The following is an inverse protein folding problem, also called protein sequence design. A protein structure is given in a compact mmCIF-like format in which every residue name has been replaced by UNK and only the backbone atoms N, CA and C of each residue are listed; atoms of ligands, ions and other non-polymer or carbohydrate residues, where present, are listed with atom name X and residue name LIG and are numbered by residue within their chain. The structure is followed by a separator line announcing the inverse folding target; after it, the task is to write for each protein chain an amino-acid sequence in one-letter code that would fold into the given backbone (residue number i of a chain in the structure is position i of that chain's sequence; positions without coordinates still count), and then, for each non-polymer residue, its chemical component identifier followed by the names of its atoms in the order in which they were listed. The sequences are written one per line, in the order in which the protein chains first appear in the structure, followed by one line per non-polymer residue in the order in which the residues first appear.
data_IF_736224822960
#
_entry.id   IF_736224822960
#
_cell.length_a   1.000
_cell.length_b   1.000
_cell.length_c   1.000
_cell.angle_alpha   90.00
_cell.angle_beta   90.00
_cell.angle_gamma   90.00
#
_symmetry.space_group_name_H-M   'P 1'
#
loop_
_entity.id
_entity.type
_entity.pdbx_description
1 polymer ?
#
# COMPACT_ATOMS: atom_id res chain seq x y z
N UNK A 1 8.17 12.54 23.59
CA UNK A 1 7.66 10.74 23.72
C UNK A 1 8.44 10.74 22.67
N UNK A 2 9.11 8.98 22.65
CA UNK A 2 9.78 8.31 22.10
C UNK A 2 9.34 7.79 21.27
N UNK A 3 9.19 7.91 19.89
CA UNK A 3 8.78 7.56 18.44
C UNK A 3 9.16 6.23 18.59
N UNK A 4 7.99 5.43 17.91
CA UNK A 4 7.87 4.21 17.49
C UNK A 4 8.20 3.66 16.97
N UNK A 5 9.97 3.69 16.83
CA UNK A 5 10.55 2.86 15.92
C UNK A 5 10.39 0.94 15.83
N UNK A 6 9.92 0.13 15.35
CA UNK A 6 9.92 -0.79 14.88
C UNK A 6 10.78 -1.53 13.82
N UNK A 7 11.38 -2.79 14.10
CA UNK A 7 11.94 -3.59 13.46
C UNK A 7 10.96 -4.47 12.96
N UNK A 8 11.28 -5.31 11.99
CA UNK A 8 10.74 -6.06 10.89
C UNK A 8 9.80 -6.92 11.57
N UNK A 9 9.90 -7.65 12.80
CA UNK A 9 8.83 -8.28 13.07
C UNK A 9 7.71 -7.37 14.07
N UNK A 10 8.42 -6.83 14.83
CA UNK A 10 7.23 -5.66 15.40
C UNK A 10 6.42 -4.67 14.20
N UNK A 11 7.09 -4.54 12.90
CA UNK A 11 5.90 -3.54 11.93
C UNK A 11 5.01 -4.71 11.80
N UNK A 12 5.49 -6.08 11.44
CA UNK A 12 4.25 -7.27 10.52
C UNK A 12 3.03 -7.14 11.81
N UNK A 13 3.57 -7.72 13.31
CA UNK A 13 2.75 -7.67 14.30
C UNK A 13 1.71 -6.49 14.42
N UNK A 14 2.28 -5.33 14.42
CA UNK A 14 1.78 -4.15 14.85
C UNK A 14 0.54 -4.14 13.43
N UNK A 15 0.43 -4.09 12.32
CA UNK A 15 -0.32 -4.39 11.16
C UNK A 15 -1.05 -5.04 11.65
N UNK A 16 -0.75 -6.40 11.58
CA UNK A 16 -1.70 -7.49 12.52
C UNK A 16 -2.75 -7.27 13.49
N UNK A 17 -2.45 -6.41 14.35
CA UNK A 17 -2.97 -5.97 15.43
C UNK A 17 -4.01 -4.75 14.75
N UNK A 18 -4.18 -4.52 13.58
CA UNK A 18 -4.94 -3.56 13.09
C UNK A 18 -4.07 -2.03 13.51
N UNK A 19 -3.09 -1.57 13.81
CA UNK A 19 -2.69 -0.66 14.04
C UNK A 19 -1.86 -0.09 12.48
N UNK A 20 -1.41 1.41 12.37
CA UNK A 20 -0.68 2.47 11.10
C UNK A 20 0.40 1.87 11.43
N UNK A 21 0.96 1.93 10.29
CA UNK A 21 2.47 1.85 9.70
C UNK A 21 3.27 2.92 9.03
N UNK A 22 4.14 3.40 9.35
CA UNK A 22 4.52 4.55 8.42
C UNK A 22 5.72 3.49 7.87
N UNK A 23 6.13 3.50 6.80
CA UNK A 23 7.06 2.28 6.06
C UNK A 23 7.81 3.00 4.81
N UNK A 24 8.90 2.64 4.73
CA UNK A 24 9.84 3.09 3.77
C UNK A 24 9.18 2.29 2.32
N UNK A 25 9.29 2.99 0.95
CA UNK A 25 9.04 2.30 -0.50
C UNK A 25 10.19 2.71 -0.85
N UNK A 26 10.13 2.87 -2.75
CA UNK A 26 11.19 2.96 -3.59
C UNK A 26 11.61 4.16 -3.42
N UNK A 27 11.11 5.18 -2.74
CA UNK A 27 11.47 6.32 -3.04
C UNK A 27 10.79 7.86 -1.95
N UNK A 28 9.65 7.38 -1.17
CA UNK A 28 8.98 8.12 -0.45
C UNK A 28 8.59 7.18 0.74
N UNK A 29 7.96 8.19 1.84
CA UNK A 29 7.76 7.29 3.21
C UNK A 29 6.27 6.95 2.61
N UNK A 30 5.65 6.25 2.91
CA UNK A 30 4.04 5.20 3.09
C UNK A 30 3.49 5.51 4.22
N UNK A 31 2.06 5.03 4.16
CA UNK A 31 1.61 5.00 5.37
C UNK A 31 0.50 3.73 5.15
N UNK A 32 0.08 3.20 5.89
CA UNK A 32 -0.40 1.71 5.49
C UNK A 32 -1.27 1.12 6.90
N UNK A 33 -1.67 0.11 6.69
CA UNK A 33 -2.35 -0.71 7.44
C UNK A 33 -3.06 -1.77 7.00
N UNK A 34 -3.58 -2.72 7.69
CA UNK A 34 -4.10 -4.01 7.03
C UNK A 34 -5.34 -3.48 6.32
N UNK A 35 -5.43 -3.98 5.34
CA UNK A 35 -6.37 -3.78 4.24
C UNK A 35 -7.37 -4.49 4.04
N UNK A 36 -8.15 -6.06 4.95
CA UNK A 36 -8.52 -6.21 5.37
C UNK A 36 -9.30 -6.05 6.66
N UNK A 37 -8.77 -4.82 7.49
CA UNK A 37 -9.09 -4.52 8.66
C UNK A 37 -10.13 -3.21 8.90
N UNK A 38 -10.86 -3.08 8.26
CA UNK A 38 -12.10 -2.29 7.73
C UNK A 38 -11.66 -0.93 9.05
N UNK A 39 -11.73 -1.18 10.19
CA UNK A 39 -11.09 -0.08 11.38
C UNK A 39 -10.14 0.96 10.85
N UNK A 40 -8.94 -0.21 10.27
CA UNK A 40 -7.48 0.44 10.16
C UNK A 40 -7.83 1.27 9.01
N UNK A 41 -8.57 0.48 7.70
CA UNK A 41 -8.61 1.08 6.74
C UNK A 41 -9.37 2.56 6.65
N UNK A 42 -10.34 3.10 7.33
CA UNK A 42 -11.06 3.85 7.55
C UNK A 42 -10.33 5.12 8.02
N UNK A 43 -9.32 4.68 9.22
CA UNK A 43 -8.53 5.53 9.99
C UNK A 43 -7.55 6.09 9.05
N UNK A 44 -6.95 5.47 8.01
CA UNK A 44 -5.77 6.06 7.05
C UNK A 44 -6.52 7.19 6.57
N UNK A 45 -7.96 7.56 5.96
CA UNK A 45 -8.50 8.72 5.96
C UNK A 45 -8.64 9.91 6.74
N UNK A 46 -8.90 9.62 8.02
CA UNK A 46 -8.84 10.08 9.00
C UNK A 46 -7.79 11.00 9.30
N UNK A 47 -6.55 10.30 9.27
CA UNK A 47 -5.19 10.79 9.32
C UNK A 47 -4.73 11.61 8.75
N UNK A 48 -4.95 11.07 7.31
CA UNK A 48 -4.79 11.92 6.44
C UNK A 48 -5.76 12.94 5.92
N UNK A 49 -6.88 13.36 6.13
CA UNK A 49 -7.96 14.12 5.78
C UNK A 49 -8.17 13.96 4.67
N UNK A 50 -7.99 12.69 4.25
CA UNK A 50 -8.10 12.14 2.39
C UNK A 50 -9.95 12.13 2.07
N UNK A 51 -10.86 12.53 1.09
CA UNK A 51 -11.47 12.65 0.54
C UNK A 51 -12.23 11.12 -0.03
N UNK A 52 -12.87 10.12 1.28
CA UNK A 52 -13.00 8.70 1.08
C UNK A 52 -13.78 7.93 -0.43
N UNK A 53 -13.42 9.04 -1.27
CA UNK A 53 -13.71 8.86 -2.91
C UNK A 53 -12.31 8.39 -3.59
N UNK A 54 -11.16 8.87 -3.07
CA UNK A 54 -9.88 8.26 -3.56
C UNK A 54 -9.77 6.98 -2.63
N UNK A 55 -9.48 5.71 -3.85
CA UNK A 55 -9.13 4.81 -3.37
C UNK A 55 -7.29 4.49 -2.89
N UNK A 56 -6.90 3.29 -2.59
CA UNK A 56 -5.83 3.44 -2.31
C UNK A 56 -4.97 2.33 -2.91
N UNK A 57 -3.64 2.29 -2.80
CA UNK A 57 -2.88 0.99 -3.63
C UNK A 57 -2.55 0.31 -2.27
N UNK A 58 -3.03 -1.06 -2.73
CA UNK A 58 -2.82 -2.30 -2.02
C UNK A 58 -1.55 -2.90 -2.48
N UNK A 59 -0.63 -2.95 -1.59
CA UNK A 59 0.57 -3.89 -1.60
C UNK A 59 0.37 -5.17 -0.97
N UNK A 60 1.05 -6.06 -1.88
CA UNK A 60 0.93 -7.48 -2.04
C UNK A 60 2.21 -8.59 -1.80
N UNK A 61 2.68 -9.32 -1.23
CA UNK A 61 3.67 -10.28 -1.87
C UNK A 61 3.56 -10.81 -3.18
N UNK A 62 2.36 -11.30 -3.41
CA UNK A 62 1.81 -11.80 -4.69
C UNK A 62 0.93 -12.01 -5.31
N UNK A 63 0.36 -12.35 -6.37
CA UNK A 63 -0.52 -12.73 -6.84
C UNK A 63 -1.74 -13.55 -5.65
N UNK A 64 -1.03 -14.60 -5.52
CA UNK A 64 -1.62 -15.55 -4.48
C UNK A 64 -2.33 -14.96 -3.39
N UNK A 65 -1.76 -13.89 -2.67
CA UNK A 65 -2.33 -13.37 -1.98
C UNK A 65 -3.55 -12.41 -1.68
N UNK A 66 -3.81 -11.91 -3.35
CA UNK A 66 -5.50 -11.58 -3.57
C UNK A 66 -5.94 -12.18 -4.17
N UNK A 67 -5.55 -13.70 -4.93
CA UNK A 67 -6.46 -14.40 -5.93
C UNK A 67 -8.03 -14.58 -5.90
N UNK A 68 -8.07 -14.77 -4.11
CA UNK A 68 -9.58 -15.02 -4.08
C UNK A 68 -10.24 -13.38 -3.95
N UNK A 69 -10.14 -12.56 -4.36
CA UNK A 69 -10.38 -11.55 -4.73
C UNK A 69 -10.62 -10.55 -5.62
N UNK A 70 -10.63 -10.96 -6.90
CA UNK A 70 -9.70 -10.69 -8.14
C UNK A 70 -10.37 -11.28 -8.87
N UNK A 71 -10.82 -11.58 -10.31
CA UNK A 71 -11.36 -11.94 -11.34
C UNK A 71 -10.20 -12.75 -12.11
N UNK A 72 -10.73 -13.99 -12.92
CA UNK A 72 -10.01 -14.66 -13.47
C UNK A 72 -9.14 -13.93 -14.00
N UNK A 73 -7.85 -14.28 -13.83
CA UNK A 73 -6.78 -13.61 -15.10
C UNK A 73 -6.27 -14.63 -16.19
N UNK A 74 -6.24 -13.98 -17.68
CA UNK A 74 -5.87 -14.14 -18.67
C UNK A 74 -4.54 -14.73 -18.65
N UNK A 75 -4.28 -15.66 -19.63
CA UNK A 75 -2.73 -16.35 -20.06
C UNK A 75 -2.03 -14.47 -20.40
N UNK A 76 -2.64 -14.06 -21.12
CA UNK A 76 -2.09 -12.49 -21.32
C UNK A 76 -1.53 -11.58 -20.34
N UNK A 77 -2.65 -11.42 -19.90
CA UNK A 77 -2.44 -10.80 -18.57
C UNK A 77 -1.70 -11.06 -17.24
N UNK A 78 -1.52 -12.24 -17.16
CA UNK A 78 0.09 -13.11 -16.27
C UNK A 78 0.98 -12.49 -17.14
N UNK A 79 1.01 -12.90 -18.42
CA UNK A 79 2.54 -12.84 -18.99
C UNK A 79 2.83 -11.04 -19.33
N UNK A 80 2.34 -10.40 -18.68
CA UNK A 80 2.15 -9.10 -18.78
C UNK A 80 2.08 -8.82 -17.47
N UNK A 81 1.76 -9.22 -16.74
CA UNK A 81 1.96 -8.69 -15.28
C UNK A 81 3.63 -9.59 -14.41
N UNK A 82 4.09 -10.28 -15.09
CA UNK A 82 5.73 -10.37 -15.15
C UNK A 82 6.32 -9.95 -16.24
N UNK A 83 6.02 -8.70 -16.67
CA UNK A 83 7.00 -8.17 -16.96
C UNK A 83 7.18 -6.77 -16.44
N UNK A 84 6.11 -6.46 -15.87
CA UNK A 84 6.34 -5.22 -14.64
C UNK A 84 6.53 -5.49 -13.07
N UNK A 85 6.29 -6.68 -12.89
CA UNK A 85 6.46 -7.15 -11.14
C UNK A 85 7.63 -8.23 -11.25
N UNK A 86 8.17 -8.10 -10.15
CA UNK A 86 7.89 -7.20 -9.11
C UNK A 86 8.11 -5.52 -9.59
N UNK A 87 7.68 -4.44 -8.93
CA UNK A 87 8.66 -3.30 -9.78
C UNK A 87 8.02 -1.76 -9.05
N UNK A 88 8.12 -0.92 -9.57
CA UNK A 88 7.42 0.45 -9.13
C UNK A 88 6.09 0.90 -10.03
N UNK A 89 5.76 -0.36 -10.84
CA UNK A 89 4.39 -0.53 -11.01
C UNK A 89 2.78 -1.13 -10.76
N UNK A 90 2.01 0.01 -10.85
CA UNK A 90 0.42 -0.57 -9.94
C UNK A 90 -0.17 -0.72 -11.07
N UNK A 91 -1.14 -2.12 -10.89
CA UNK A 91 -2.07 -2.27 -11.89
C UNK A 91 -3.29 -2.44 -11.26
N UNK A 92 -4.46 -1.87 -12.11
CA UNK A 92 -6.05 -1.98 -11.48
C UNK A 92 -6.46 -3.12 -12.42
N UNK A 93 -6.66 -3.55 -11.31
CA UNK A 93 -7.58 -5.16 -11.59
C UNK A 93 -8.86 -5.63 -11.40
N UNK A 94 -9.40 -5.71 -12.23
CA UNK A 94 -11.06 -6.11 -12.02
C UNK A 94 -10.94 -6.92 -10.85
N UNK A 95 -11.83 -6.85 -9.95
CA UNK A 95 -12.27 -7.32 -8.69
C UNK A 95 -13.95 -8.49 -7.94
N UNK A 96 -13.81 -9.09 -8.14
CA UNK A 96 -15.08 -10.22 -7.94
C UNK A 96 -15.42 -9.88 -6.53
N UNK A 97 -17.03 -10.05 -6.53
CA UNK A 97 -17.85 -10.18 -5.02
C UNK A 97 -17.44 -10.41 -4.11
N UNK A 98 -16.19 -11.04 -3.69
CA UNK A 98 -15.52 -11.70 -1.98
C UNK A 98 -14.78 -10.39 -1.66
N UNK A 99 -14.24 -9.43 -2.44
CA UNK A 99 -13.61 -8.37 -2.12
C UNK A 99 -14.79 -7.52 -0.63
N UNK A 100 -14.14 -7.28 0.37
CA UNK A 100 -14.75 -6.69 1.38
C UNK A 100 -15.68 -5.24 1.30
N UNK A 101 -16.39 -5.09 1.20
CA UNK A 101 -17.21 -3.72 0.69
C UNK A 101 -16.52 -2.30 0.65
N UNK A 102 -15.79 -2.05 2.02
CA UNK A 102 -14.90 -1.22 2.29
C UNK A 102 -13.74 -0.87 1.21
N UNK A 103 -13.37 -2.06 0.76
CA UNK A 103 -12.18 -2.28 -0.22
C UNK A 103 -13.04 -1.45 -2.04
N UNK A 104 -14.01 -2.09 -2.24
CA UNK A 104 -14.89 -1.45 -3.60
C UNK A 104 -14.95 -0.37 -4.04
N UNK A 105 -15.09 0.13 -5.06
CA UNK A 105 -15.33 1.53 -5.73
C UNK A 105 -16.36 1.25 -7.13
N UNK A 106 -16.61 2.22 -7.33
CA UNK A 106 -17.58 2.14 -8.75
C UNK A 106 -17.00 1.99 -9.79
N UNK A 107 -15.61 2.02 -10.30
CA UNK A 107 -14.50 1.48 -11.24
C UNK A 107 -14.82 0.37 -11.37
N UNK A 108 -15.06 -0.54 -10.30
CA UNK A 108 -14.76 -2.26 -10.42
C UNK A 108 -13.88 -2.48 -10.11
N UNK A 109 -12.25 -1.90 -10.02
CA UNK A 109 -11.42 -2.66 -10.12
C UNK A 109 -10.56 -1.69 -8.92
N UNK A 110 -8.85 -2.59 -8.36
CA UNK A 110 -8.52 -2.34 -7.17
C UNK A 110 -6.66 -1.86 -7.51
N UNK A 111 -6.14 -1.45 -7.45
CA UNK A 111 -5.16 -0.89 -7.23
C UNK A 111 -3.91 -1.80 -6.89
N UNK A 112 -3.24 -2.54 -7.38
CA UNK A 112 -2.17 -3.70 -6.64
C UNK A 112 -1.00 -3.55 -6.94
N UNK A 113 -0.03 -3.63 -6.22
CA UNK A 113 1.52 -3.39 -6.54
C UNK A 113 2.30 -4.61 -6.10
N UNK A 114 3.37 -5.62 -6.42
CA UNK A 114 3.84 -6.33 -5.87
C UNK A 114 5.90 -5.81 -5.70
N UNK A 115 5.79 -4.93 -4.90
CA UNK A 115 6.99 -4.48 -4.58
C UNK A 115 8.48 -4.79 -5.02
N UNK A 116 9.43 -3.93 -5.68
CA UNK A 116 10.91 -4.61 -5.54
C UNK A 116 11.87 -4.06 -4.45
N UNK A 117 11.12 -3.19 -3.82
CA UNK A 117 12.03 -2.76 -2.67
C UNK A 117 12.11 -3.53 -1.60
N UNK A 118 13.37 -4.02 -1.00
CA UNK A 118 13.58 -5.09 -0.04
C UNK A 118 13.01 -5.13 1.20
N UNK A 119 12.59 -4.11 1.89
CA UNK A 119 11.92 -3.85 3.25
C UNK A 119 10.95 -4.16 2.99
N UNK A 120 9.99 -3.17 2.10
CA UNK A 120 8.87 -3.95 1.72
C UNK A 120 8.08 -5.12 1.86
N UNK A 121 9.50 -6.15 0.66
CA UNK A 121 8.83 -7.35 0.33
C UNK A 121 8.93 -8.38 1.82
N UNK A 122 10.05 -7.91 2.57
CA UNK A 122 10.25 -8.31 3.54
C UNK A 122 9.25 -8.34 4.71
N UNK A 123 8.66 -7.14 4.78
CA UNK A 123 7.55 -6.66 5.81
C UNK A 123 6.27 -7.57 5.24
N UNK A 124 5.74 -7.56 3.83
CA UNK A 124 4.81 -8.17 3.25
C UNK A 124 4.60 -10.13 3.61
N UNK A 125 5.74 -10.37 3.63
CA UNK A 125 5.91 -11.18 3.81
C UNK A 125 6.13 -12.01 5.45
N UNK A 126 6.42 -11.32 5.77
CA UNK A 126 6.36 -11.44 7.43
C UNK A 126 4.56 -10.95 8.17
N UNK A 127 4.08 -10.14 7.48
CA UNK A 127 2.49 -10.11 7.39
C UNK A 127 1.63 -10.90 7.40
N UNK A 128 2.34 -11.53 5.88
CA UNK A 128 1.34 -12.52 5.00
C UNK A 128 0.08 -11.85 4.96
N UNK A 129 -0.17 -11.19 4.72
CA UNK A 129 -1.46 -9.70 4.12
C UNK A 129 -1.51 -9.16 2.89
N UNK A 130 -2.42 -8.41 2.94
CA UNK A 130 -2.86 -7.17 2.25
C UNK A 130 -2.47 -5.74 2.73
N UNK A 131 -1.55 -5.07 2.08
CA UNK A 131 -0.93 -4.06 2.96
C UNK A 131 -2.33 -2.67 2.33
N UNK A 132 -2.70 -1.52 2.89
CA UNK A 132 -2.94 -0.63 1.96
C UNK A 132 -1.37 0.50 2.41
N UNK A 133 -1.27 1.36 1.02
CA UNK A 133 -0.21 1.94 1.06
C UNK A 133 -0.65 3.53 0.35
N UNK A 134 0.14 4.45 0.88
CA UNK A 134 -0.12 5.65 0.62
C UNK A 134 0.87 6.60 0.57
N UNK A 135 0.80 8.02 0.07
CA UNK A 135 1.97 8.65 0.54
C UNK A 135 1.63 8.89 2.41
N UNK A 136 2.74 8.84 3.31
CA UNK A 136 2.96 9.88 4.32
C UNK A 136 3.47 11.30 3.95
N UNK A 137 1.83 11.68 3.85
CA UNK A 137 1.32 13.47 4.01
C UNK A 137 0.19 13.47 3.88
N UNK A 138 -0.52 14.67 4.78
CA UNK A 138 -1.80 14.81 4.94
C UNK A 138 -2.17 15.10 3.04
N UNK A 139 -3.54 14.92 3.19
CA UNK A 139 -3.80 14.78 1.44
C UNK A 139 -3.85 16.42 0.84
N UNK A 140 -3.21 16.30 0.03
CA UNK A 140 -3.33 17.74 -0.86
C UNK A 140 -1.99 18.75 -0.20
N UNK A 141 -0.88 18.10 0.84
CA UNK A 141 0.18 18.71 0.96
C UNK A 141 1.47 18.18 0.26
N UNK A 142 2.70 18.52 0.26
CA UNK A 142 3.74 18.08 -0.55
C UNK A 142 4.27 16.69 0.53
N UNK A 143 4.81 16.07 -0.29
CA UNK A 143 5.50 14.29 0.73
C UNK A 143 6.94 15.16 1.55
N UNK A 144 6.44 14.36 2.50
CA UNK A 144 7.51 14.45 3.72
C UNK A 144 8.80 13.68 3.88
N UNK A 145 10.02 13.81 3.93
CA UNK A 145 11.00 13.40 3.14
C UNK A 145 11.49 12.76 4.69
N UNK A 146 11.49 13.18 5.97
CA UNK A 146 12.25 13.58 7.32
C UNK A 146 11.12 12.08 8.16
N UNK A 147 11.48 11.18 8.67
CA UNK A 147 10.89 10.35 9.48
C UNK A 147 10.27 11.37 10.74
N UNK A 148 11.00 11.96 10.97
CA UNK A 148 10.74 12.89 12.27
C UNK A 148 9.70 13.59 12.36
N UNK A 149 9.91 14.09 11.06
CA UNK A 149 8.59 15.25 10.72
C UNK A 149 7.57 14.42 10.27
N UNK A 150 7.41 13.39 10.01
CA UNK A 150 6.41 12.48 9.49
C UNK A 150 5.85 12.07 10.97
N UNK A 151 6.56 11.68 12.01
CA UNK A 151 5.83 11.27 13.08
C UNK A 151 5.63 12.37 13.93
N UNK A 152 5.75 13.30 13.47
CA UNK A 152 5.04 14.77 14.31
C UNK A 152 3.67 15.01 13.70
N UNK A 153 3.37 14.50 12.49
CA UNK A 153 2.21 14.40 11.75
C UNK A 153 1.22 13.59 12.34
N UNK A 154 1.94 12.54 12.16
CA UNK A 154 1.26 11.34 12.81
C UNK A 154 1.26 11.19 14.17
N UNK A 155 1.86 11.91 14.61
CA UNK A 155 1.81 11.77 16.42
C UNK A 155 0.96 10.59 17.07
N UNK A 156 0.17 10.10 16.72
CA UNK A 156 -1.32 9.17 17.47
C UNK A 156 -0.61 7.92 18.05
N UNK A 157 -1.15 7.64 19.15
CA UNK A 157 -0.48 6.32 19.78
C UNK A 157 -0.88 5.23 19.03
N UNK A 158 -2.18 4.69 17.87
CA UNK A 158 -1.56 3.62 17.07
C UNK A 158 -0.89 3.59 16.26
N UNK A 159 0.04 4.82 15.74
CA UNK A 159 1.00 5.12 14.55
C UNK A 159 2.43 5.02 15.22
N UNK A 160 3.15 3.77 14.38
CA UNK A 160 4.34 3.25 14.74
C UNK A 160 5.32 3.80 12.97
N UNK A 161 6.59 3.29 13.03
CA UNK A 161 7.43 3.47 12.03
C UNK A 161 8.14 2.18 12.08
N UNK A 162 8.17 1.46 10.48
CA UNK A 162 9.18 0.71 10.23
C UNK A 162 10.53 1.19 10.21
N UNK A 163 11.75 0.98 11.12
CA UNK A 163 12.74 1.66 10.88
C UNK A 163 13.78 1.01 9.97
N UNK A 164 13.92 0.90 8.43
CA UNK A 164 14.56 0.24 7.33
C UNK A 164 14.80 1.44 6.57
N UNK A 165 15.46 1.11 5.47
CA UNK A 165 16.10 2.05 4.39
C UNK A 165 14.87 2.56 3.53
N UNK A 166 14.91 4.44 3.03
CA UNK A 166 14.04 4.27 2.21
C UNK A 166 14.88 4.30 0.66
N UNK A 167 14.23 3.76 -0.68
CA UNK A 167 15.07 3.96 -1.55
C UNK A 167 15.35 5.11 -2.34
N UNK A 168 15.53 4.91 -3.38
CA UNK A 168 16.20 6.13 -3.84
C UNK A 168 15.41 6.96 -5.18
N UNK A 169 14.44 5.91 -5.52
CA UNK A 169 13.76 6.57 -6.24
C UNK A 169 12.42 7.48 -6.24
N UNK A 170 12.51 8.98 -6.59
CA UNK A 170 12.22 9.82 -5.94
C UNK A 170 10.50 10.09 -6.91
N UNK A 171 10.25 9.12 -7.97
CA UNK A 171 8.61 9.09 -8.35
C UNK A 171 7.56 7.98 -7.85
N UNK A 172 6.77 8.31 -7.95
CA UNK A 172 5.53 7.91 -7.33
C UNK A 172 5.51 6.53 -8.83
N UNK A 173 4.54 5.66 -7.98
CA UNK A 173 4.27 4.14 -9.04
C UNK A 173 3.73 4.44 -10.39
N UNK A 174 3.97 4.20 -11.29
CA UNK A 174 3.48 3.99 -13.01
C UNK A 174 2.06 3.13 -12.31
N UNK A 175 1.05 4.06 -12.77
CA UNK A 175 -0.93 3.08 -12.89
C UNK A 175 -1.13 2.94 -14.24
N UNK A 176 -0.99 1.39 -14.46
CA UNK A 176 -1.52 0.84 -15.67
C UNK A 176 -3.11 0.06 -15.74
N UNK A 177 -3.90 0.65 -15.98
CA UNK A 177 -5.06 -0.95 -15.98
C UNK A 177 -4.53 -2.11 -16.65
N UNK A 178 -4.70 -3.68 -16.18
CA UNK A 178 -4.25 -4.10 -16.50
C UNK A 178 -5.16 -4.54 -17.99
N UNK A 179 -5.98 -4.45 -17.95
CA UNK A 179 -6.93 -5.21 -19.18
C UNK A 179 -6.67 -4.46 -20.67
N UNK A 180 -6.64 -2.85 -20.77
CA UNK A 180 -6.49 -2.26 -21.61
C UNK A 180 -5.57 -1.87 -22.06
N UNK A 181 -4.53 -2.17 -20.67
CA UNK A 181 -2.97 -1.56 -21.05
C UNK A 181 -2.68 0.17 -20.94
N UNK A 182 -3.83 1.07 -21.12
CA UNK A 182 -3.88 2.10 -20.79
C UNK A 182 -3.40 2.57 -19.91
N UNK A 183 -2.33 3.60 -19.75
CA UNK A 183 -1.80 4.63 -18.98
C UNK A 183 -1.82 5.31 -18.13
N UNK A 184 -2.45 5.39 -16.74
CA UNK A 184 -3.32 6.15 -15.70
C UNK A 184 -2.81 7.21 -15.37
N UNK A 185 -1.64 7.06 -14.71
CA UNK A 185 -0.18 7.64 -14.32
C UNK A 185 1.12 6.98 -14.52
N UNK A 186 1.70 8.03 -14.93
CA UNK A 186 3.19 8.02 -15.67
C UNK A 186 4.04 8.59 -14.44
#
# INVERSE_FOLDING_TARGET
MHKKSLNLLSSANHLAEGKILIHPTEGIWGIGCDALNKKSFLRIYDLKKRPKNKSFILLIDSLYTIAKYINKLSVEELNFIDTVWPGPTTLLIDYNEKLPEHLQNVSGKIALRVSNHYPIKSLLKAFNGIMVSTSANISGQDNLNNIDEIMNVFNESDVAYFDDKLGDNNKPSRIIDLHTRAVIRD
#
